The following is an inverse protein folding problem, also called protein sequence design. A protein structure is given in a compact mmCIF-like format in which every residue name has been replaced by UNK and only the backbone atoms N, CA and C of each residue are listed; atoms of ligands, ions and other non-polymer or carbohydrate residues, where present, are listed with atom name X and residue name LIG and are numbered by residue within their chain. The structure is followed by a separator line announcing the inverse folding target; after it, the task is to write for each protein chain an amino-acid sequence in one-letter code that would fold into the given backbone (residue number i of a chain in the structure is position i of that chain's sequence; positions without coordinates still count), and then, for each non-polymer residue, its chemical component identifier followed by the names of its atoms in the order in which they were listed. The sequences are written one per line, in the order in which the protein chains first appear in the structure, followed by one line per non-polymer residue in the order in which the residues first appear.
data_IF_459158796683
#
_entry.id   IF_459158796683
#
_cell.length_a   1.000
_cell.length_b   1.000
_cell.length_c   1.000
_cell.angle_alpha   90.00
_cell.angle_beta   90.00
_cell.angle_gamma   90.00
#
_symmetry.space_group_name_H-M   'P 1'
#
loop_
_entity.id
_entity.type
_entity.pdbx_description
1 polymer ?
#
# COMPACT_ATOMS: atom_id res chain seq x y z
N UNK A 1 -23.98 -3.42 26.18
CA UNK A 1 -22.36 -3.75 26.03
C UNK A 1 -21.84 -2.93 27.49
N UNK A 2 -20.86 -3.97 28.28
CA UNK A 2 -19.82 -3.33 28.97
C UNK A 2 -18.58 -4.47 28.49
N UNK A 3 -17.52 -3.42 28.09
CA UNK A 3 -16.17 -4.06 27.37
C UNK A 3 -15.31 -3.69 28.65
N UNK A 4 -14.64 -4.92 29.01
CA UNK A 4 -13.07 -4.88 30.08
C UNK A 4 -12.06 -5.35 29.35
N UNK A 5 -11.05 -4.27 29.73
CA UNK A 5 -9.57 -4.90 29.27
C UNK A 5 -8.95 -5.48 30.00
N UNK A 6 -8.55 -6.37 30.64
CA UNK A 6 -7.73 -7.26 31.63
C UNK A 6 -6.41 -7.52 31.48
N UNK A 7 -5.21 -6.75 32.31
CA UNK A 7 -4.39 -7.29 32.10
C UNK A 7 -3.82 -9.39 32.25
N UNK A 8 -2.82 -9.62 31.61
CA UNK A 8 -2.26 -11.10 32.02
C UNK A 8 -0.72 -10.71 32.39
N UNK A 9 -0.72 -10.72 33.92
CA UNK A 9 0.98 -10.50 34.24
C UNK A 9 1.09 -11.98 34.33
N UNK A 10 2.79 -11.91 34.39
CA UNK A 10 3.67 -12.92 35.12
C UNK A 10 3.80 -14.13 34.08
N UNK A 11 3.58 -13.93 32.44
CA UNK A 11 4.17 -14.48 31.28
C UNK A 11 5.57 -14.48 31.91
N UNK A 12 5.97 -13.38 31.74
CA UNK A 12 8.15 -13.22 31.68
C UNK A 12 8.40 -13.34 30.31
N UNK A 13 9.69 -13.76 30.41
CA UNK A 13 10.72 -14.04 29.17
C UNK A 13 9.79 -15.27 27.84
N UNK A 14 9.95 -14.66 26.94
CA UNK A 14 9.57 -15.91 25.82
C UNK A 14 10.69 -15.93 25.08
N UNK A 15 10.96 -17.31 24.78
CA UNK A 15 12.35 -18.18 24.27
C UNK A 15 11.52 -18.66 22.96
N UNK A 16 12.65 -19.19 21.60
CA UNK A 16 12.26 -20.07 20.69
C UNK A 16 12.00 -20.90 21.32
N UNK A 17 11.04 -21.54 20.63
CA UNK A 17 10.06 -23.17 21.07
C UNK A 17 9.22 -22.51 22.15
N UNK A 18 9.61 -21.94 23.10
CA UNK A 18 8.21 -21.91 24.41
C UNK A 18 6.90 -22.17 24.13
N UNK A 19 6.15 -22.71 24.67
CA UNK A 19 4.50 -23.33 24.49
C UNK A 19 4.02 -21.70 25.20
N UNK A 20 3.39 -20.99 23.59
CA UNK A 20 2.70 -19.55 24.49
C UNK A 20 1.37 -19.91 24.79
N UNK A 21 0.41 -20.99 24.76
CA UNK A 21 -0.75 -20.87 25.32
C UNK A 21 -0.60 -22.03 26.73
N UNK A 22 0.41 -22.10 26.98
CA UNK A 22 0.75 -23.01 28.37
C UNK A 22 1.13 -22.13 29.43
N UNK A 23 1.54 -21.24 28.62
CA UNK A 23 2.13 -19.92 29.30
C UNK A 23 1.01 -18.77 29.99
N UNK A 24 0.60 -18.71 28.58
CA UNK A 24 -0.81 -17.81 29.09
C UNK A 24 -2.13 -18.24 29.33
N UNK A 25 -1.88 -19.55 29.78
CA UNK A 25 -3.41 -20.33 30.36
C UNK A 25 -2.52 -20.31 31.84
N UNK A 26 -1.65 -20.40 31.92
CA UNK A 26 -0.85 -20.73 33.91
C UNK A 26 -0.96 -18.98 33.80
N UNK A 27 -0.51 -17.85 33.69
CA UNK A 27 -0.75 -16.71 33.56
C UNK A 27 -2.43 -15.88 33.76
N UNK A 28 -2.76 -16.41 33.41
CA UNK A 28 -4.36 -15.94 33.03
C UNK A 28 -5.02 -17.52 33.05
N UNK A 29 -5.15 -18.50 34.49
CA UNK A 29 -6.18 -19.31 34.82
C UNK A 29 -7.47 -18.78 34.77
N UNK A 30 -8.02 -17.80 34.72
CA UNK A 30 -9.29 -16.85 34.71
C UNK A 30 -10.06 -16.74 33.34
N UNK A 31 -9.07 -17.11 32.43
CA UNK A 31 -9.73 -16.93 30.99
C UNK A 31 -11.33 -17.41 31.01
N UNK A 32 -11.96 -17.12 29.80
CA UNK A 32 -13.37 -17.75 29.77
C UNK A 32 -13.76 -18.01 28.52
N UNK A 33 -14.59 -18.49 28.04
CA UNK A 33 -15.18 -18.75 26.48
C UNK A 33 -15.93 -17.64 26.52
N UNK A 34 -15.86 -16.73 24.92
CA UNK A 34 -15.66 -15.85 24.70
C UNK A 34 -14.84 -14.35 24.28
N UNK A 35 -13.92 -14.67 25.71
CA UNK A 35 -12.52 -14.06 25.41
C UNK A 35 -11.70 -13.73 24.33
N UNK A 36 -11.53 -12.71 24.02
CA UNK A 36 -10.58 -11.82 23.07
C UNK A 36 -9.23 -11.73 23.30
N UNK A 37 -8.31 -12.49 23.32
CA UNK A 37 -6.46 -12.42 23.30
C UNK A 37 -6.20 -11.35 22.57
N UNK A 38 -5.65 -10.10 22.98
CA UNK A 38 -4.41 -9.46 22.15
C UNK A 38 -2.98 -9.86 22.38
N UNK A 39 -2.47 -10.57 21.42
CA UNK A 39 -1.39 -10.80 21.77
C UNK A 39 -0.25 -10.42 21.06
N UNK A 40 0.99 -9.68 21.38
CA UNK A 40 2.01 -8.62 20.86
C UNK A 40 2.69 -9.89 19.70
N UNK A 41 2.74 -9.73 18.82
CA UNK A 41 3.59 -10.43 17.66
C UNK A 41 5.16 -10.95 18.44
N UNK A 42 5.87 -9.96 18.95
CA UNK A 42 7.19 -9.68 19.70
C UNK A 42 7.43 -11.83 20.58
N UNK A 43 6.29 -11.74 21.19
CA UNK A 43 6.22 -13.07 21.73
C UNK A 43 6.27 -14.28 20.97
N UNK A 44 5.02 -13.97 19.45
CA UNK A 44 4.58 -14.92 18.81
C UNK A 44 6.58 -15.19 18.30
N UNK A 45 7.07 -14.17 17.50
CA UNK A 45 8.17 -14.44 16.77
C UNK A 45 9.09 -15.03 17.86
N UNK A 46 9.31 -14.41 18.69
CA UNK A 46 10.30 -15.17 20.04
C UNK A 46 9.69 -16.35 20.06
N UNK A 47 8.85 -16.72 20.34
CA UNK A 47 8.10 -18.48 20.14
C UNK A 47 8.52 -19.31 18.69
N UNK A 48 8.57 -18.82 18.06
CA UNK A 48 8.58 -19.25 16.26
C UNK A 48 9.72 -18.86 16.06
N UNK A 49 11.11 -18.50 16.47
CA UNK A 49 12.35 -18.93 15.89
C UNK A 49 12.39 -17.55 14.98
N UNK A 50 12.06 -16.58 14.91
CA UNK A 50 11.86 -15.35 14.51
C UNK A 50 12.78 -14.47 14.68
N UNK A 51 14.01 -14.87 15.45
CA UNK A 51 15.25 -13.83 15.67
C UNK A 51 15.86 -13.74 15.08
N UNK A 52 16.82 -12.78 14.24
CA UNK A 52 18.33 -12.83 13.60
C UNK A 52 19.57 -12.38 14.47
N UNK A 53 20.73 -12.80 14.57
CA UNK A 53 21.70 -12.62 14.86
C UNK A 53 22.37 -11.29 14.00
N UNK A 54 23.09 -10.53 14.90
CA UNK A 54 23.70 -9.01 14.21
C UNK A 54 24.62 -8.66 14.86
N UNK A 55 25.79 -7.77 14.84
CA UNK A 55 26.41 -6.83 15.68
C UNK A 55 25.89 -6.03 16.27
N UNK A 56 26.06 -6.30 17.67
CA UNK A 56 26.02 -5.81 18.43
C UNK A 56 25.58 -3.63 18.69
N UNK A 57 26.86 -3.30 17.78
CA UNK A 57 26.85 -1.81 17.69
C UNK A 57 27.80 -1.52 16.24
N UNK A 58 28.22 -0.53 15.63
CA UNK A 58 29.09 -0.23 14.67
C UNK A 58 28.59 -0.11 13.01
N UNK A 59 28.31 0.47 12.20
CA UNK A 59 28.65 0.01 10.91
C UNK A 59 28.09 -1.50 10.37
N UNK A 60 28.92 -2.11 10.41
CA UNK A 60 28.08 -3.50 10.22
C UNK A 60 26.99 -3.57 10.91
N UNK A 61 26.72 -4.00 11.93
CA UNK A 61 24.92 -3.62 12.34
C UNK A 61 24.27 -3.01 11.60
N UNK A 62 24.45 -1.98 10.72
CA UNK A 62 23.57 -1.08 10.04
C UNK A 62 23.30 -1.60 8.56
N UNK A 63 24.43 -2.21 8.50
CA UNK A 63 24.59 -3.08 7.09
C UNK A 63 23.92 -4.12 7.23
N UNK A 64 24.06 -4.92 8.34
CA UNK A 64 23.37 -6.50 8.50
C UNK A 64 21.60 -6.22 8.67
N UNK A 65 21.07 -4.76 9.51
CA UNK A 65 19.82 -4.78 9.60
C UNK A 65 18.98 -3.88 8.27
N UNK A 66 19.92 -3.67 7.28
CA UNK A 66 19.34 -3.42 6.15
C UNK A 66 19.26 -4.16 5.15
N UNK A 67 20.06 -5.65 5.23
CA UNK A 67 20.00 -6.57 4.41
C UNK A 67 18.52 -7.69 5.07
N UNK A 68 18.28 -7.59 5.96
CA UNK A 68 17.41 -8.01 6.94
C UNK A 68 15.90 -7.41 6.47
N UNK A 69 16.39 -6.12 6.60
CA UNK A 69 15.02 -5.50 6.11
C UNK A 69 14.63 -5.16 4.74
N UNK A 70 15.80 -5.66 3.62
CA UNK A 70 15.63 -5.88 2.10
C UNK A 70 15.12 -7.67 1.87
N UNK A 71 15.36 -8.78 2.80
CA UNK A 71 14.53 -9.42 2.78
C UNK A 71 13.59 -9.56 2.71
N UNK A 72 12.68 -8.86 4.35
CA UNK A 72 11.59 -8.77 4.78
C UNK A 72 10.91 -7.66 3.63
N UNK A 73 10.94 -7.23 2.59
CA UNK A 73 10.40 -6.18 1.85
C UNK A 73 10.20 -6.50 0.28
N UNK A 74 8.58 -6.63 0.32
CA UNK A 74 8.61 -7.14 -1.14
C UNK A 74 8.35 -5.48 -1.80
N UNK A 75 8.65 -4.73 -1.56
CA UNK A 75 8.74 -3.51 -2.47
C UNK A 75 8.78 -2.00 -1.01
N UNK A 76 9.76 -1.36 -1.63
CA UNK A 76 9.78 -0.12 -1.09
C UNK A 76 8.56 1.32 -1.33
N UNK A 77 7.84 1.89 -0.34
CA UNK A 77 7.02 2.85 -0.45
C UNK A 77 7.76 4.15 -0.74
N UNK A 78 8.40 4.38 0.85
CA UNK A 78 8.54 5.83 0.53
C UNK A 78 10.39 5.21 1.78
N UNK A 79 11.19 6.35 1.17
CA UNK A 79 12.73 6.61 1.87
C UNK A 79 12.89 7.93 2.41
N UNK A 80 13.19 8.18 3.30
CA UNK A 80 13.87 8.95 4.03
C UNK A 80 14.89 9.20 5.02
N UNK A 81 15.99 9.57 4.52
CA UNK A 81 17.24 9.12 5.76
C UNK A 81 17.23 7.76 5.93
N UNK A 82 17.45 7.17 6.86
CA UNK A 82 17.69 6.18 7.17
C UNK A 82 16.06 5.45 7.50
N UNK A 83 14.99 6.17 7.38
CA UNK A 83 13.49 5.74 7.17
C UNK A 83 13.40 4.96 6.05
N UNK A 84 12.90 3.77 6.46
CA UNK A 84 12.07 3.19 5.23
C UNK A 84 10.68 2.69 5.72
N UNK A 85 9.28 2.96 4.76
CA UNK A 85 7.96 2.57 4.55
C UNK A 85 8.08 1.65 3.44
N UNK A 86 7.52 0.34 3.58
CA UNK A 86 7.92 -0.94 3.21
C UNK A 86 6.35 -1.34 3.12
N UNK A 87 6.30 -2.00 1.81
CA UNK A 87 5.38 -3.46 1.90
C UNK A 87 6.31 -4.77 2.68
N UNK A 88 5.58 -5.09 3.34
CA UNK A 88 6.34 -6.60 3.99
C UNK A 88 5.41 -7.94 2.76
N UNK A 89 6.40 -8.90 2.88
CA UNK A 89 5.71 -10.19 1.66
C UNK A 89 3.87 -10.43 2.25
N UNK A 90 3.83 -10.22 3.89
CA UNK A 90 2.53 -10.27 4.22
C UNK A 90 1.88 -8.98 3.31
N UNK A 91 1.92 -8.13 3.35
CA UNK A 91 1.62 -6.94 2.44
C UNK A 91 1.29 -5.74 3.00
N UNK A 92 1.51 -5.76 4.54
CA UNK A 92 1.68 -4.45 5.78
C UNK A 92 2.36 -3.55 5.06
N UNK A 93 1.50 -2.54 5.28
CA UNK A 93 3.36 -1.14 5.20
C UNK A 93 2.96 -0.45 6.10
N UNK A 94 4.18 -0.62 6.31
CA UNK A 94 4.81 -0.23 7.72
C UNK A 94 6.20 0.49 7.64
N UNK A 95 6.74 1.22 8.96
CA UNK A 95 8.08 1.35 9.02
C UNK A 95 9.42 -0.08 8.90
N UNK A 96 9.93 -0.05 8.36
CA UNK A 96 10.88 -1.12 8.81
C UNK A 96 10.63 -2.05 8.46
N UNK A 97 9.37 -2.79 7.75
CA UNK A 97 8.83 -4.37 7.84
C UNK A 97 8.49 -4.64 9.15
N UNK A 98 8.78 -3.88 10.31
CA UNK A 98 8.33 -4.53 11.40
C UNK A 98 9.80 -5.14 11.70
N UNK A 99 10.75 -4.77 11.78
CA UNK A 99 11.39 -4.77 12.53
C UNK A 99 11.83 -4.81 13.40
N UNK A 100 11.89 -4.85 14.80
CA UNK A 100 12.22 -4.53 16.25
C UNK A 100 13.51 -4.75 16.52
N UNK A 101 14.08 -3.93 17.17
CA UNK A 101 15.38 -3.99 18.12
C UNK A 101 15.17 -3.94 19.30
N UNK A 102 14.03 -3.83 19.73
CA UNK A 102 13.39 -3.70 21.42
C UNK A 102 13.04 -4.98 21.93
N UNK A 103 13.22 -5.09 23.29
CA UNK A 103 13.09 -5.92 24.14
C UNK A 103 13.58 -7.41 24.23
N UNK A 104 14.88 -6.85 23.22
CA UNK A 104 15.59 -8.35 22.67
C UNK A 104 17.10 -7.97 22.93
N UNK A 105 18.14 -8.53 23.50
CA UNK A 105 19.54 -9.09 23.25
C UNK A 105 20.17 -7.86 21.98
N UNK A 106 21.51 -6.83 22.81
CA UNK A 106 21.14 -6.11 21.24
C UNK A 106 21.57 -6.69 20.12
N UNK A 107 22.54 -8.35 20.64
CA UNK A 107 23.16 -8.81 19.44
C UNK A 107 21.62 -9.36 18.64
N UNK A 108 20.42 -9.40 18.43
CA UNK A 108 19.22 -9.71 17.44
C UNK A 108 18.65 -8.46 17.12
N UNK A 109 17.74 -8.90 15.85
CA UNK A 109 16.40 -8.51 15.29
C UNK A 109 15.43 -9.24 15.95
N UNK A 110 14.11 -9.08 15.85
CA UNK A 110 13.25 -9.41 15.91
C UNK A 110 12.57 -9.25 14.33
N UNK A 111 11.75 -10.54 13.62
CA UNK A 111 11.21 -10.28 12.80
C UNK A 111 9.67 -10.84 12.60
N UNK A 112 8.49 -10.36 12.07
CA UNK A 112 7.39 -10.56 12.47
C UNK A 112 7.04 -12.36 12.00
N UNK A 113 6.17 -12.84 12.91
CA UNK A 113 5.65 -14.66 12.40
C UNK A 113 5.34 -14.33 10.93
N UNK A 114 5.95 -15.72 10.09
CA UNK A 114 5.51 -15.64 8.61
C UNK A 114 4.17 -15.67 8.45
N UNK A 115 3.30 -16.00 9.39
CA UNK A 115 1.83 -16.07 8.94
C UNK A 115 1.23 -15.63 10.18
N UNK A 116 1.25 -14.73 10.87
CA UNK A 116 0.38 -14.11 11.91
C UNK A 116 -1.00 -15.11 12.38
N UNK A 117 -1.92 -14.95 11.04
CA UNK A 117 -2.41 -15.68 11.34
C UNK A 117 -3.23 -17.36 11.26
N UNK A 118 -2.16 -17.54 10.56
CA UNK A 118 -1.68 -18.68 11.43
C UNK A 118 -1.47 -19.60 12.61
N UNK A 119 -0.27 -17.93 12.94
CA UNK A 119 0.34 -18.67 14.59
C UNK A 119 -1.11 -18.30 15.52
N UNK A 120 -2.02 -17.39 15.04
CA UNK A 120 -3.18 -16.76 15.90
C UNK A 120 -4.27 -18.03 16.14
N UNK A 121 -4.31 -18.64 15.10
CA UNK A 121 -5.40 -20.18 14.73
C UNK A 121 -4.57 -20.99 15.47
N UNK A 122 -3.43 -21.32 15.51
CA UNK A 122 -2.85 -22.30 16.28
C UNK A 122 -2.61 -21.96 17.88
N UNK A 123 -2.79 -20.78 18.10
CA UNK A 123 -2.77 -20.26 19.65
C UNK A 123 -4.03 -20.86 19.95
N UNK A 124 -5.00 -20.59 19.53
CA UNK A 124 -6.63 -20.71 19.77
C UNK A 124 -6.97 -22.13 20.04
N UNK A 125 -6.40 -22.97 18.62
CA UNK A 125 -6.56 -24.51 19.23
C UNK A 125 -5.97 -24.83 20.14
N UNK A 126 -5.30 -24.46 20.35
CA UNK A 126 -3.97 -25.18 21.48
C UNK A 126 -4.73 -24.44 23.01
N UNK A 127 -4.87 -23.67 22.94
CA UNK A 127 -5.94 -23.22 24.42
C UNK A 127 -7.21 -24.11 24.32
N UNK A 128 -8.04 -24.08 23.59
CA UNK A 128 -8.85 -24.73 23.18
C UNK A 128 -8.60 -26.47 23.64
N UNK A 129 -7.93 -27.32 22.74
CA UNK A 129 -8.21 -28.63 23.25
C UNK A 129 -6.61 -28.65 24.54
N UNK A 130 -6.29 -27.97 25.03
CA UNK A 130 -5.53 -28.53 26.15
C UNK A 130 -5.77 -27.54 27.35
N UNK A 131 -6.52 -26.53 27.57
CA UNK A 131 -7.34 -26.13 28.37
C UNK A 131 -8.40 -25.76 28.52
N UNK A 132 -9.16 -26.30 27.41
CA UNK A 132 -10.71 -26.30 27.80
C UNK A 132 -11.60 -25.30 27.34
N UNK A 133 -10.46 -23.68 27.03
CA UNK A 133 -11.14 -22.51 26.82
C UNK A 133 -11.46 -22.22 25.23
N UNK A 134 -12.59 -21.59 24.95
CA UNK A 134 -12.39 -21.32 23.32
C UNK A 134 -12.37 -19.79 23.45
N UNK A 135 -11.64 -19.28 22.88
CA UNK A 135 -11.29 -17.79 22.74
C UNK A 135 -10.95 -17.38 21.19
N UNK A 136 -10.96 -15.86 20.85
CA UNK A 136 -10.76 -15.43 19.92
C UNK A 136 -9.02 -14.89 20.29
N UNK A 137 -8.27 -15.05 19.07
CA UNK A 137 -6.92 -14.30 19.14
C UNK A 137 -6.51 -13.60 18.46
N UNK A 138 -6.16 -12.11 18.27
CA UNK A 138 -5.49 -11.37 17.58
C UNK A 138 -4.01 -10.85 17.97
N UNK A 139 -3.18 -11.30 17.04
CA UNK A 139 -1.50 -10.73 16.43
C UNK A 139 -1.35 -9.63 16.54
N UNK A 140 -1.17 -8.92 17.56
CA UNK A 140 -0.93 -7.13 17.36
C UNK A 140 0.34 -6.84 17.58
N UNK A 141 0.48 -5.76 16.46
CA UNK A 141 1.79 -4.78 16.81
C UNK A 141 1.78 -3.40 16.24
N UNK A 142 3.15 -2.75 16.99
CA UNK A 142 2.68 -1.59 17.00
C UNK A 142 3.02 -0.81 15.59
N UNK A 143 1.97 -0.09 15.15
CA UNK A 143 2.77 0.57 13.87
C UNK A 143 2.04 2.52 13.95
N UNK A 144 2.89 3.70 13.28
CA UNK A 144 1.96 4.51 12.51
C UNK A 144 1.41 4.68 12.04
N UNK A 145 0.65 5.69 11.34
CA UNK A 145 -0.34 5.96 10.53
C UNK A 145 -0.38 6.88 10.17
N UNK A 146 -0.91 7.40 8.80
CA UNK A 146 -0.29 8.55 7.97
C UNK A 146 -1.33 9.52 8.27
N UNK A 147 -0.87 10.99 8.58
CA UNK A 147 -1.44 11.96 8.93
C UNK A 147 -1.63 12.38 10.50
N UNK A 148 -0.85 11.21 11.03
CA UNK A 148 -1.62 11.33 12.58
C UNK A 148 -0.32 11.33 13.43
N UNK A 149 0.25 11.89 14.70
CA UNK A 149 1.37 11.46 15.85
C UNK A 149 0.86 10.38 16.53
N UNK A 150 2.24 9.73 16.67
CA UNK A 150 1.90 8.60 17.70
C UNK A 150 1.98 7.41 17.07
N UNK A 151 1.76 6.24 18.07
CA UNK A 151 1.62 5.06 17.31
C UNK A 151 0.57 3.98 18.18
N UNK A 152 -0.15 3.27 17.21
CA UNK A 152 -1.20 2.04 18.09
C UNK A 152 -1.12 0.97 17.60
N UNK A 153 -1.38 0.24 18.22
CA UNK A 153 -1.32 -1.14 17.80
C UNK A 153 -2.64 -1.53 16.62
N UNK A 154 -2.22 -2.42 16.14
CA UNK A 154 -3.28 -3.04 15.13
C UNK A 154 -2.96 -4.84 15.41
N UNK A 155 -4.01 -5.23 14.19
CA UNK A 155 -4.04 -6.45 14.45
C UNK A 155 -2.90 -6.86 12.70
N UNK A 156 -1.96 -7.92 13.31
CA UNK A 156 -1.22 -8.45 11.99
C UNK A 156 -2.04 -9.86 11.66
N UNK A 157 -2.68 -10.42 12.52
CA UNK A 157 -3.13 -11.95 12.47
C UNK A 157 -4.60 -11.91 13.77
N UNK A 158 -5.31 -12.53 12.94
CA UNK A 158 -6.43 -13.27 13.62
C UNK A 158 -7.26 -14.31 13.45
N UNK A 159 -8.11 -15.14 14.66
CA UNK A 159 -8.26 -16.35 14.48
C UNK A 159 -9.90 -16.22 15.63
N UNK A 160 -10.93 -16.99 14.99
CA UNK A 160 -12.54 -17.25 15.96
C UNK A 160 -12.91 -15.48 16.27
N UNK A 161 -12.43 -14.85 14.99
CA UNK A 161 -13.51 -13.45 15.08
C UNK A 161 -13.29 -13.30 13.46
N UNK A 162 -14.31 -12.08 13.07
CA UNK A 162 -14.13 -11.10 12.11
C UNK A 162 -13.10 -10.20 11.89
N UNK A 163 -12.13 -9.94 11.21
CA UNK A 163 -11.30 -8.21 10.84
C UNK A 163 -11.91 -7.90 10.64
N UNK A 164 -13.20 -7.70 9.87
CA UNK A 164 -14.28 -6.42 9.81
C UNK A 164 -15.70 -6.63 9.67
N UNK A 165 -16.29 -5.88 10.82
CA UNK A 165 -17.87 -5.59 10.95
C UNK A 165 -18.51 -4.73 10.03
N UNK A 166 -19.01 -5.69 9.02
CA UNK A 166 -19.81 -5.02 7.56
C UNK A 166 -20.94 -4.59 8.42
N UNK A 167 -20.64 -3.26 8.05
CA UNK A 167 -22.11 -2.61 8.10
C UNK A 167 -23.14 -2.47 6.89
N UNK A 168 -22.58 -2.59 5.70
CA UNK A 168 -23.19 -2.55 4.68
C UNK A 168 -24.72 -2.83 4.55
N UNK A 169 -25.57 -2.63 3.70
CA UNK A 169 -26.83 -2.78 3.72
C UNK A 169 -27.37 -2.64 4.82
N UNK A 170 -27.24 -2.49 6.49
CA UNK A 170 -27.83 -1.86 7.19
C UNK A 170 -28.52 -0.76 7.27
N UNK A 171 -29.54 -0.76 7.73
CA UNK A 171 -30.69 1.17 7.93
C UNK A 171 -30.63 1.53 9.37
N UNK A 172 -30.12 2.90 9.13
CA UNK A 172 -29.45 3.50 10.79
C UNK A 172 -30.97 3.90 10.98
N UNK A 173 -31.19 4.45 12.18
CA UNK A 173 -32.29 4.91 12.49
C UNK A 173 -33.13 6.17 12.27
N UNK A 174 -32.16 6.48 11.09
CA UNK A 174 -33.00 7.97 10.18
C UNK A 174 -33.68 7.00 8.75
N UNK A 175 -33.49 6.27 8.66
CA UNK A 175 -33.63 5.29 7.70
C UNK A 175 -32.96 5.24 6.31
N UNK A 176 -31.41 5.85 6.71
CA UNK A 176 -30.43 5.81 5.57
C UNK A 176 -30.29 4.54 5.26
N UNK A 177 -29.79 4.22 4.40
CA UNK A 177 -29.04 2.22 3.82
C UNK A 177 -27.42 2.85 4.21
N UNK A 178 -26.73 2.49 4.99
CA UNK A 178 -25.05 2.19 4.56
C UNK A 178 -24.99 1.43 3.99
N UNK A 179 -24.10 2.32 3.00
CA UNK A 179 -23.51 1.98 1.92
C UNK A 179 -21.60 1.76 2.03
N UNK A 180 -20.68 2.29 2.71
CA UNK A 180 -19.78 1.94 2.57
C UNK A 180 -19.28 1.61 3.87
N UNK A 181 -19.96 1.69 4.80
CA UNK A 181 -19.31 1.78 6.39
C UNK A 181 -19.24 -0.17 6.76
N UNK A 182 -17.38 -0.09 7.00
CA UNK A 182 -16.90 -1.32 7.29
C UNK A 182 -16.23 -0.73 8.62
N UNK A 183 -16.31 -1.74 9.77
CA UNK A 183 -14.60 -1.15 10.74
C UNK A 183 -13.76 -2.35 10.86
N UNK A 184 -12.94 -1.96 10.69
CA UNK A 184 -11.43 -2.84 10.78
C UNK A 184 -11.70 -3.36 12.50
N UNK A 185 -12.72 -3.69 13.10
CA UNK A 185 -13.06 -3.94 14.69
C UNK A 185 -11.89 -4.91 15.39
N UNK A 186 -10.75 -5.36 14.85
CA UNK A 186 -9.73 -6.25 15.47
C UNK A 186 -8.72 -5.02 15.45
N UNK A 187 -8.80 -4.06 14.78
CA UNK A 187 -7.66 -2.82 15.19
C UNK A 187 -8.10 -2.26 16.29
N UNK A 188 -9.68 -1.64 16.15
CA UNK A 188 -9.81 -0.90 17.25
C UNK A 188 -9.70 -2.15 18.70
N UNK A 189 -9.70 -3.59 18.58
CA UNK A 189 -9.42 -4.55 19.89
C UNK A 189 -7.99 -4.13 20.14
N UNK A 190 -7.36 -4.57 18.93
CA UNK A 190 -5.64 -4.05 19.10
C UNK A 190 -5.23 -3.08 19.96
N UNK A 191 -5.40 -1.90 19.49
CA UNK A 191 -5.59 -0.84 19.92
C UNK A 191 -6.02 -0.22 21.93
N UNK A 192 -7.22 -0.82 22.07
CA UNK A 192 -7.76 -1.07 23.14
C UNK A 192 -6.44 -1.87 23.88
N UNK A 193 -6.14 -3.21 23.73
CA UNK A 193 -5.55 -4.02 24.58
C UNK A 193 -4.16 -3.78 24.82
N UNK A 194 -3.56 -3.14 23.45
CA UNK A 194 -2.02 -1.69 24.37
C UNK A 194 -2.20 -0.82 24.90
N UNK A 195 -3.88 -0.52 25.60
CA UNK A 195 -3.57 0.75 26.84
C UNK A 195 -3.45 0.00 28.48
N UNK A 196 -3.54 -1.46 28.48
CA UNK A 196 -2.82 -2.30 29.42
C UNK A 196 -2.03 -3.33 29.16
N UNK A 197 -0.99 -3.05 28.36
CA UNK A 197 0.28 -4.20 27.59
C UNK A 197 1.33 -3.56 28.09
N UNK A 198 0.61 -1.90 27.93
CA UNK A 198 2.36 -0.55 27.93
C UNK A 198 3.49 -1.26 27.01
N UNK A 199 4.50 -0.46 27.24
CA UNK A 199 5.43 -0.60 26.72
C UNK A 199 7.09 -1.43 27.39
N UNK A 200 6.46 -0.97 28.83
CA UNK A 200 7.94 -1.35 29.46
C UNK A 200 7.50 -2.09 30.73
N UNK A 201 6.13 -2.60 30.62
CA UNK A 201 5.54 -3.56 31.99
C UNK A 201 5.95 -4.92 31.78
N UNK A 202 6.66 -5.49 30.57
CA UNK A 202 5.94 -7.38 30.40
C UNK A 202 4.85 -7.56 30.36
N UNK A 203 4.00 -6.92 29.63
CA UNK A 203 2.56 -7.55 29.58
C UNK A 203 2.39 -7.66 28.08
N UNK A 204 2.80 -9.18 27.43
CA UNK A 204 3.04 -9.22 26.18
C UNK A 204 1.09 -9.58 25.62
N UNK A 205 0.21 -10.08 26.51
CA UNK A 205 -0.68 -10.54 26.34
C UNK A 205 -2.33 -9.31 27.23
N UNK A 206 -3.26 -8.85 26.79
CA UNK A 206 -4.15 -8.23 27.31
C UNK A 206 -5.58 -9.45 26.94
N UNK A 207 -6.19 -9.20 27.80
CA UNK A 207 -7.60 -9.66 27.82
C UNK A 207 -8.96 -8.82 27.16
N UNK A 208 -9.50 -8.96 26.28
CA UNK A 208 -10.80 -7.96 26.11
C UNK A 208 -12.20 -9.10 26.37
N UNK A 209 -12.95 -8.93 26.88
CA UNK A 209 -14.17 -9.42 27.35
C UNK A 209 -15.32 -8.54 27.17
N UNK A 210 -16.25 -9.10 26.46
CA UNK A 210 -17.83 -8.58 26.85
C UNK A 210 -18.21 -7.66 25.33
N UNK A 211 -17.12 -8.40 24.28
CA UNK A 211 -17.01 -7.66 22.86
C UNK A 211 -17.66 -8.78 22.07
N UNK A 212 -17.98 -9.97 21.77
CA UNK A 212 -18.06 -11.39 21.51
C UNK A 212 -19.49 -12.10 21.70
N UNK A 213 -20.29 -11.60 20.85
CA UNK A 213 -21.71 -12.36 21.35
C UNK A 213 -21.65 -14.35 20.94
N UNK A 214 -20.90 -14.30 20.25
CA UNK A 214 -20.00 -15.84 19.79
C UNK A 214 -19.10 -15.81 19.05
N UNK A 215 -17.95 -17.06 19.07
CA UNK A 215 -16.90 -16.70 18.43
C UNK A 215 -17.60 -17.65 16.95
N UNK A 216 -16.14 -17.63 16.06
CA UNK A 216 -16.69 -18.47 14.81
C UNK A 216 -15.70 -19.17 14.79
N UNK A 217 -16.24 -20.47 13.94
CA UNK A 217 -15.56 -21.82 14.80
C UNK A 217 -14.98 -22.19 13.68
N UNK A 218 -14.99 -21.66 12.62
CA UNK A 218 -14.16 -21.48 11.07
C UNK A 218 -12.77 -20.34 11.10
N UNK A 219 -12.43 -20.40 11.87
CA UNK A 219 -11.53 -18.69 12.80
C UNK A 219 -11.23 -17.90 11.72
N UNK A 220 -12.18 -17.70 10.49
CA UNK A 220 -12.57 -16.27 9.48
C UNK A 220 -11.22 -16.50 8.74
N UNK A 221 -11.42 -15.01 7.67
CA UNK A 221 -10.63 -15.18 6.80
C UNK A 221 -8.85 -14.63 7.06
N UNK A 222 -9.11 -13.96 8.31
CA UNK A 222 -7.63 -12.94 9.14
C UNK A 222 -7.50 -11.91 8.93
N UNK A 223 -6.14 -11.45 9.20
CA UNK A 223 -6.41 -9.78 8.89
C UNK A 223 -6.00 -9.67 7.97
N UNK A 224 -5.54 -10.53 7.02
CA UNK A 224 -5.12 -10.70 5.61
C UNK A 224 -6.80 -9.86 4.92
N UNK A 225 -7.51 -9.98 5.63
CA UNK A 225 -8.65 -9.06 4.82
C UNK A 225 -8.98 -7.94 4.96
N UNK A 226 -8.04 -7.11 6.34
CA UNK A 226 -7.61 -5.81 6.22
C UNK A 226 -6.58 -5.34 5.38
N UNK A 227 -5.80 -5.96 4.86
CA UNK A 227 -4.77 -5.50 3.65
C UNK A 227 -5.53 -5.44 2.42
N UNK A 228 -5.55 -4.18 2.11
CA UNK A 228 -6.08 -3.93 0.30
C UNK A 228 -4.75 -4.15 -0.32
N UNK A 229 -5.38 -4.50 -1.53
CA UNK A 229 -4.61 -5.03 -2.91
C UNK A 229 -3.73 -3.86 -3.73
N UNK A 230 -2.58 -4.16 -3.79
CA UNK A 230 -1.55 -3.50 -4.06
C UNK A 230 -2.02 -2.00 -5.33
N UNK A 231 -2.75 -3.55 -6.34
CA UNK A 231 -3.91 -2.33 -7.36
C UNK A 231 -4.87 -1.34 -7.03
N UNK A 232 -4.80 -1.56 -5.83
CA UNK A 232 -6.24 -0.63 -5.32
C UNK A 232 -5.68 0.69 -4.77
N UNK A 233 -4.12 0.17 -4.61
CA UNK A 233 -3.76 1.48 -3.73
C UNK A 233 -3.29 2.84 -4.24
N UNK A 234 -4.04 3.77 -3.88
CA UNK A 234 -3.52 5.56 -4.13
C UNK A 234 -2.61 5.74 -3.54
N UNK A 235 -1.76 5.41 -3.00
CA UNK A 235 -0.37 5.84 -1.85
C UNK A 235 -0.11 5.02 -2.48
N UNK A 236 1.02 4.17 -3.69
CA UNK A 236 2.06 3.24 -4.11
C UNK A 236 3.27 3.51 -3.76
N UNK A 237 2.96 5.24 -3.96
CA UNK A 237 4.56 6.04 -4.05
C UNK A 237 4.34 6.78 -2.80
N UNK A 238 5.83 7.46 -2.07
CA UNK A 238 6.04 8.34 -1.75
C UNK A 238 6.61 9.58 -2.84
N UNK A 239 5.90 10.57 -1.95
CA UNK A 239 5.61 12.19 -3.05
C UNK A 239 7.62 12.26 -3.70
N UNK A 240 8.58 12.08 -3.10
CA UNK A 240 9.95 11.57 -3.65
C UNK A 240 10.34 10.77 -4.54
N UNK A 241 9.55 9.85 -4.47
CA UNK A 241 9.40 8.62 -5.07
C UNK A 241 8.86 8.81 -6.45
N UNK A 242 7.42 8.72 -6.34
CA UNK A 242 6.44 9.57 -7.47
C UNK A 242 7.03 10.33 -8.34
N UNK A 243 7.45 12.07 -7.55
CA UNK A 243 8.39 12.54 -8.65
C UNK A 243 9.67 12.20 -9.45
N UNK A 244 10.49 11.40 -8.78
CA UNK A 244 11.52 10.72 -9.32
C UNK A 244 11.28 10.26 -10.81
N UNK A 245 10.18 8.73 -10.44
CA UNK A 245 9.30 7.82 -11.06
C UNK A 245 8.94 8.40 -12.38
N UNK A 246 7.98 9.46 -11.81
CA UNK A 246 7.90 10.29 -13.29
C UNK A 246 8.60 11.05 -14.06
N UNK A 247 9.36 12.00 -13.61
CA UNK A 247 10.86 12.33 -14.20
C UNK A 247 11.51 11.25 -15.37
N UNK A 248 11.81 10.45 -14.52
CA UNK A 248 12.20 8.93 -15.70
C UNK A 248 11.41 8.36 -16.70
N UNK A 249 10.14 7.99 -16.47
CA UNK A 249 9.11 7.93 -17.51
C UNK A 249 8.95 8.76 -18.48
N UNK A 250 9.23 10.08 -18.33
CA UNK A 250 9.13 11.21 -19.14
C UNK A 250 10.12 11.03 -20.08
N UNK A 251 11.23 10.55 -19.88
CA UNK A 251 12.61 10.13 -20.15
C UNK A 251 12.79 9.54 -20.83
N UNK A 252 11.82 8.51 -21.47
CA UNK A 252 11.94 7.03 -22.08
C UNK A 252 10.00 6.95 -22.59
N UNK A 253 9.79 8.07 -23.12
CA UNK A 253 8.20 7.75 -23.70
C UNK A 253 8.48 6.95 -24.99
N UNK A 254 7.41 5.81 -24.81
CA UNK A 254 7.08 4.85 -26.52
C UNK A 254 6.79 5.56 -27.64
N UNK A 255 7.80 5.13 -28.23
CA UNK A 255 7.24 5.86 -29.79
C UNK A 255 6.30 4.98 -30.67
N UNK A 256 5.29 5.09 -30.24
CA UNK A 256 4.31 4.04 -31.33
C UNK A 256 2.82 4.98 -30.70
N UNK A 257 1.83 4.21 -31.47
CA UNK A 257 0.00 4.63 -31.08
C UNK A 257 0.15 2.97 -29.78
N UNK A 258 -0.83 2.98 -29.21
CA UNK A 258 -1.78 2.48 -28.56
C UNK A 258 -2.57 1.49 -29.60
N UNK A 259 -3.15 0.06 -28.69
CA UNK A 259 -3.52 -0.85 -29.37
C UNK A 259 -5.12 -0.28 -29.67
N UNK A 260 -5.74 -0.09 -28.42
CA UNK A 260 -6.53 0.88 -28.09
C UNK A 260 -6.75 2.10 -28.33
N UNK A 261 -7.83 2.75 -29.24
CA UNK A 261 -8.05 3.63 -29.61
C UNK A 261 -8.12 4.99 -28.16
N UNK A 262 -7.56 6.18 -28.18
CA UNK A 262 -7.33 6.78 -26.95
C UNK A 262 -8.83 7.43 -26.85
N UNK A 263 -8.88 8.01 -25.96
CA UNK A 263 -10.49 8.80 -24.83
C UNK A 263 -9.97 10.16 -25.51
N UNK A 264 -11.07 10.61 -26.24
CA UNK A 264 -10.81 12.21 -26.95
C UNK A 264 -10.73 12.99 -25.68
N UNK A 265 -10.88 13.02 -24.70
CA UNK A 265 -11.09 13.63 -23.68
C UNK A 265 -9.95 13.78 -22.86
N UNK A 266 -9.24 12.96 -22.88
CA UNK A 266 -7.61 12.60 -22.74
C UNK A 266 -6.66 12.96 -23.24
N UNK A 267 -7.03 13.03 -24.54
CA UNK A 267 -5.88 14.07 -25.62
C UNK A 267 -6.84 15.28 -25.56
N UNK A 268 -7.65 15.77 -25.06
CA UNK A 268 -7.65 17.12 -24.68
C UNK A 268 -7.12 17.96 -23.70
N UNK A 269 -7.21 16.97 -22.50
CA UNK A 269 -6.92 17.33 -20.84
C UNK A 269 -5.25 17.32 -21.06
N UNK A 270 -4.59 16.25 -21.87
CA UNK A 270 -2.89 16.53 -22.39
C UNK A 270 -2.56 18.08 -23.17
N UNK A 271 -3.50 18.48 -24.14
CA UNK A 271 -3.27 19.61 -24.41
C UNK A 271 -3.23 20.73 -23.89
N UNK A 272 -4.61 20.30 -23.09
CA UNK A 272 -5.05 21.81 -21.92
C UNK A 272 -4.04 21.79 -20.50
N UNK A 273 -3.30 20.70 -20.74
CA UNK A 273 -2.08 20.83 -19.30
C UNK A 273 -1.12 21.30 -19.54
N UNK A 274 -0.76 21.47 -20.72
CA UNK A 274 0.95 21.87 -21.56
C UNK A 274 0.09 23.25 -21.67
N UNK A 275 -1.23 23.83 -22.02
CA UNK A 275 -1.59 25.34 -22.93
C UNK A 275 -0.84 26.70 -22.55
N UNK A 276 -0.48 26.58 -20.81
CA UNK A 276 0.39 27.70 -20.49
C UNK A 276 1.60 27.81 -20.83
N UNK A 277 2.38 26.35 -20.98
CA UNK A 277 3.73 26.42 -20.82
C UNK A 277 4.73 26.22 -22.23
N UNK A 278 3.82 25.86 -22.82
CA UNK A 278 4.33 26.25 -24.36
C UNK A 278 4.64 27.37 -25.00
N UNK A 279 5.46 27.90 -25.77
CA UNK A 279 5.73 28.71 -26.64
C UNK A 279 4.78 29.68 -27.02
N UNK A 280 4.75 31.21 -26.67
CA UNK A 280 3.85 32.12 -27.77
C UNK A 280 3.29 32.12 -28.84
N UNK A 281 2.05 31.17 -29.67
CA UNK A 281 1.96 30.66 -30.74
C UNK A 281 2.04 29.59 -31.12
N UNK A 282 2.79 28.68 -30.86
CA UNK A 282 2.73 27.53 -30.62
C UNK A 282 1.16 26.94 -30.32
N UNK A 283 0.80 25.82 -31.09
CA UNK A 283 0.11 25.59 -31.26
C UNK A 283 -0.39 24.31 -30.86
N UNK A 284 -1.62 23.36 -30.65
CA UNK A 284 -1.67 21.85 -30.98
C UNK A 284 -3.42 21.50 -30.90
N UNK A 285 -3.69 20.96 -32.14
CA UNK A 285 -4.84 20.63 -32.62
C UNK A 285 -5.48 19.08 -32.42
N UNK A 286 -6.36 18.76 -31.60
CA UNK A 286 -6.88 17.35 -32.19
C UNK A 286 -7.91 17.31 -33.49
N UNK A 287 -7.56 16.67 -34.30
CA UNK A 287 -8.10 16.59 -35.71
C UNK A 287 -9.30 15.48 -35.42
N UNK A 288 -10.59 16.29 -34.78
CA UNK A 288 -11.92 15.71 -34.40
C UNK A 288 -12.76 14.90 -34.95
N UNK A 289 -12.74 15.73 -36.14
CA UNK A 289 -13.79 15.33 -37.56
C UNK A 289 -13.33 14.35 -38.05
N UNK A 290 -14.21 13.07 -38.48
CA UNK A 290 -13.39 11.88 -39.29
C UNK A 290 -12.83 11.86 -40.46
N UNK A 291 -13.59 12.70 -41.37
CA UNK A 291 -13.35 12.78 -42.77
C UNK A 291 -12.26 13.83 -43.42
N UNK A 292 -12.15 14.83 -42.24
CA UNK A 292 -10.90 15.53 -42.33
C UNK A 292 -9.50 14.74 -41.73
N UNK A 293 -9.70 14.05 -40.91
CA UNK A 293 -8.70 13.01 -40.24
C UNK A 293 -8.22 12.40 -40.99
N UNK A 294 -9.02 11.34 -42.00
CA UNK A 294 -9.03 10.31 -42.50
C UNK A 294 -8.52 10.77 -43.88
N UNK A 295 -8.97 12.13 -44.66
CA UNK A 295 -7.76 12.86 -45.53
C UNK A 295 -6.54 13.10 -45.36
N UNK A 296 -6.50 14.00 -43.78
CA UNK A 296 -5.12 14.00 -43.94
C UNK A 296 -3.64 13.02 -43.79
N UNK A 297 -4.50 11.74 -42.47
CA UNK A 297 -3.78 10.22 -42.47
C UNK A 297 -3.21 9.78 -43.36
N UNK A 298 -4.00 10.14 -44.26
CA UNK A 298 -4.04 9.03 -45.88
C UNK A 298 -2.70 9.64 -46.59
N UNK A 299 -2.59 11.28 -45.93
CA UNK A 299 -0.87 11.90 -46.89
C UNK A 299 -0.11 12.08 -45.98
N UNK A 300 -0.28 11.60 -44.41
CA UNK A 300 0.91 11.84 -43.50
C UNK A 300 1.88 10.44 -44.12
N UNK A 301 3.09 10.45 -44.48
CA UNK A 301 3.96 9.82 -44.28
C UNK A 301 4.70 8.90 -43.09
N UNK A 302 4.19 7.26 -43.55
CA UNK A 302 4.70 6.38 -42.42
C UNK A 302 3.35 6.27 -41.45
N UNK A 303 2.31 7.25 -41.52
CA UNK A 303 0.98 6.40 -40.73
C UNK A 303 0.88 5.35 -40.14
N UNK A 304 1.05 4.72 -38.86
CA UNK A 304 0.48 3.76 -38.68
C UNK A 304 -0.74 2.97 -38.13
N UNK A 305 -0.86 2.07 -38.74
CA UNK A 305 -1.71 1.30 -38.89
C UNK A 305 -2.90 1.15 -37.89
N UNK A 306 -2.35 0.52 -36.98
CA UNK A 306 -2.94 1.07 -35.21
C UNK A 306 -3.46 2.48 -35.04
N UNK A 307 -2.89 3.74 -35.59
CA UNK A 307 -3.31 5.14 -35.13
C UNK A 307 -4.37 5.55 -35.54
N UNK A 308 -5.04 5.55 -34.58
CA UNK A 308 -6.79 6.35 -35.04
C UNK A 308 -6.85 7.45 -34.61
N UNK A 309 -6.17 8.42 -33.78
CA UNK A 309 -6.14 9.60 -33.67
C UNK A 309 -4.47 10.75 -34.22
N UNK A 310 -5.25 11.75 -34.70
CA UNK A 310 -4.42 12.47 -35.12
C UNK A 310 -3.92 13.85 -34.21
N UNK A 311 -3.38 14.28 -33.60
CA UNK A 311 -2.74 15.76 -33.24
C UNK A 311 -1.81 16.41 -34.21
N UNK A 312 -2.61 17.52 -34.83
CA UNK A 312 -1.05 18.09 -35.30
C UNK A 312 -1.17 19.55 -34.52
N UNK A 313 0.62 19.74 -34.35
CA UNK A 313 1.63 20.88 -34.23
C UNK A 313 1.97 21.94 -34.96
N UNK A 314 1.42 23.33 -34.50
CA UNK A 314 2.18 24.43 -35.06
C UNK A 314 2.64 25.47 -34.40
N UNK A 315 4.36 25.84 -34.81
CA UNK A 315 4.74 26.80 -34.02
C UNK A 315 4.49 28.13 -34.25
N UNK A 316 4.73 29.14 -33.47
CA UNK A 316 4.71 30.43 -34.21
C UNK A 316 4.91 31.16 -35.65
N UNK A 317 4.27 31.36 -36.39
CA UNK A 317 4.91 31.75 -37.58
C UNK A 317 5.25 33.21 -37.87
N UNK A 318 5.94 33.80 -38.70
CA UNK A 318 7.67 32.83 -39.16
C UNK A 318 8.57 32.32 -37.98
N UNK A 319 8.74 31.09 -38.36
CA UNK A 319 9.44 30.26 -37.28
C UNK A 319 11.08 30.47 -37.95
N UNK A 320 11.99 30.36 -37.19
CA UNK A 320 13.24 30.28 -37.54
C UNK A 320 14.31 29.18 -36.54
N UNK A 321 14.94 28.81 -37.08
CA UNK A 321 15.71 27.67 -36.18
C UNK A 321 15.38 27.70 -34.42
N UNK A 322 15.54 29.00 -33.85
CA UNK A 322 15.80 28.51 -32.73
C UNK A 322 14.02 28.21 -32.12
N UNK A 323 13.16 28.80 -32.85
CA UNK A 323 11.58 28.64 -32.72
C UNK A 323 11.47 26.88 -33.03
N UNK A 324 11.97 26.49 -34.03
CA UNK A 324 12.06 24.73 -34.05
C UNK A 324 12.38 24.06 -33.22
N UNK A 325 13.55 24.58 -32.59
CA UNK A 325 14.05 23.59 -31.57
C UNK A 325 13.26 24.05 -30.18
N UNK A 326 12.67 25.39 -29.62
CA UNK A 326 11.62 25.62 -29.05
C UNK A 326 10.17 24.49 -28.95
N UNK A 327 9.99 24.30 -30.42
CA UNK A 327 8.82 23.99 -30.70
C UNK A 327 8.82 22.64 -30.48
N UNK A 328 10.08 21.39 -30.55
CA UNK A 328 10.70 20.33 -30.28
C UNK A 328 9.79 19.82 -28.38
N UNK A 329 10.35 21.33 -27.60
CA UNK A 329 10.53 20.89 -26.45
C UNK A 329 9.01 20.86 -26.21
N UNK A 330 8.09 21.94 -26.84
CA UNK A 330 6.49 21.90 -26.91
C UNK A 330 6.17 20.36 -27.31
N UNK A 331 6.73 19.69 -28.11
CA UNK A 331 6.26 18.89 -28.46
C UNK A 331 6.36 17.32 -28.00
N UNK A 332 7.35 17.59 -26.87
CA UNK A 332 8.14 16.83 -25.31
C UNK A 332 6.69 16.59 -24.49
N UNK A 333 6.33 17.87 -24.31
CA UNK A 333 5.63 18.31 -23.09
C UNK A 333 4.54 17.97 -23.87
N UNK A 334 3.99 18.34 -24.82
CA UNK A 334 2.88 17.20 -24.87
C UNK A 334 2.70 15.88 -25.29
N UNK A 335 3.79 15.26 -25.45
CA UNK A 335 3.87 13.50 -25.56
C UNK A 335 4.14 13.18 -24.17
N UNK A 336 4.58 14.09 -23.26
CA UNK A 336 4.75 13.80 -21.65
C UNK A 336 3.02 13.89 -21.10
N UNK A 337 2.11 14.93 -21.66
CA UNK A 337 1.03 14.82 -21.05
C UNK A 337 0.31 14.02 -21.49
N UNK A 338 -0.07 13.58 -22.79
CA UNK A 338 -0.77 12.39 -23.55
C UNK A 338 0.05 11.50 -22.28
N UNK A 339 1.28 10.76 -22.48
CA UNK A 339 1.82 9.59 -21.64
C UNK A 339 1.20 9.39 -19.97
N UNK A 340 0.98 10.79 -19.72
CA UNK A 340 0.68 10.73 -18.53
C UNK A 340 -1.35 10.28 -18.07
N UNK A 341 -1.71 10.90 -18.95
CA UNK A 341 -3.48 10.03 -19.56
C UNK A 341 -3.25 9.14 -19.88
N UNK A 342 -2.17 7.66 -20.37
CA UNK A 342 -2.33 6.59 -20.63
C UNK A 342 -2.55 6.36 -22.43
N UNK A 343 -1.70 7.52 -22.97
CA UNK A 343 -2.44 7.85 -24.47
C UNK A 343 -0.40 8.10 -24.95
N UNK A 344 -0.19 7.01 -25.60
CA UNK A 344 1.14 6.69 -26.13
C UNK A 344 0.98 7.27 -27.69
N UNK A 345 2.32 7.67 -28.35
CA UNK A 345 2.21 8.77 -29.34
C UNK A 345 3.49 8.71 -30.11
N UNK A 346 3.63 8.34 -31.42
CA UNK A 346 4.75 8.64 -32.14
C UNK A 346 4.73 10.24 -33.29
N UNK A 347 5.71 10.54 -33.36
CA UNK A 347 6.07 11.80 -33.73
C UNK A 347 6.42 11.49 -35.58
N UNK A 348 5.47 12.31 -36.68
CA UNK A 348 5.63 12.01 -37.92
C UNK A 348 5.94 13.54 -38.59
N UNK A 349 5.90 13.48 -39.35
CA UNK A 349 6.11 14.42 -40.36
C UNK A 349 4.86 14.85 -40.33
N UNK A 350 4.27 16.38 -40.15
CA UNK A 350 2.81 17.07 -41.29
C UNK A 350 2.65 16.51 -42.75
N UNK A 351 1.36 16.35 -42.50
CA UNK A 351 0.82 15.75 -43.35
C UNK A 351 0.90 17.52 -45.01
N UNK A 352 1.86 17.41 -45.66
CA UNK A 352 1.85 18.00 -46.52
C UNK A 352 0.72 19.26 -47.54
N UNK A 353 1.00 19.98 -47.86
CA UNK A 353 -0.22 21.07 -47.46
C UNK A 353 -1.06 22.31 -46.81
N UNK A 354 -0.24 21.36 -45.32
CA UNK A 354 -0.83 21.99 -44.01
C UNK A 354 0.10 22.91 -43.61
N UNK A 355 -0.59 23.82 -42.65
CA UNK A 355 0.36 24.79 -41.73
C UNK A 355 1.02 24.18 -40.46
N UNK A 356 0.63 22.90 -40.63
CA UNK A 356 1.25 21.90 -39.31
C UNK A 356 3.03 21.85 -39.75
N UNK A 357 3.95 21.68 -38.51
CA UNK A 357 5.41 21.44 -38.77
C UNK A 357 5.64 20.28 -37.89
N UNK A 358 4.08 19.35 -37.39
CA UNK A 358 4.39 17.98 -36.83
C UNK A 358 3.11 17.40 -36.84
N UNK A 359 3.50 16.07 -36.86
CA UNK A 359 2.17 15.41 -36.71
C UNK A 359 2.11 14.26 -35.57
N UNK A 360 1.55 14.47 -34.64
CA UNK A 360 1.50 12.90 -33.66
C UNK A 360 0.32 11.93 -33.68
N UNK A 361 0.53 10.62 -34.32
CA UNK A 361 0.08 9.79 -34.74
C UNK A 361 -0.44 9.28 -32.66
N UNK A 362 -1.54 8.83 -32.93
CA UNK A 362 -2.49 8.23 -31.48
C UNK A 362 -2.92 7.10 -31.50
#
# INVERSE_FOLDING_TARGET
MRLEILPVPGIGHVSEGDDLAALIATAAPWLRDGDVLVVTSKIVSKAEGRLVDVPADGPERIVARNEVLAAETARVVAARGETRIVQTHHGFVMASAGIDASNVDKTRLVLLPEDPDASARALRAALRERHGVDVAVIVSDTMGRPWRNGLTDVALGVAGMDAIRDHRGEVDPYGNELQLTQMAVVDELAGAGELIKGKCDQMPVAVVRGYLTALRPDDGVGASALVRDATMDLFSLGTAEAKAAGLAAAATLPDGPNPTPPDPEAVRRAIGTIANVVAPGTSFSLVADEEVRAGLTARVPGWPVAATTLVLGSPATPAGPADLVRFGADLQRLRTALAAEGVTSLLLPPPPGTTASAALAL
#
